data_IF_592105955315
#
_entry.id   IF_592105955315
#
_cell.length_a   1.000
_cell.length_b   1.000
_cell.length_c   1.000
_cell.angle_alpha   90.00
_cell.angle_beta   90.00
_cell.angle_gamma   90.00
#
_symmetry.space_group_name_H-M   'P 1'
#
loop_
_entity.id
_entity.type
_entity.pdbx_description
1 polymer ?
#
# COMPACT_ATOMS: atom_id res chain seq x y z
N UNK A 1 -31.52 -38.48 -27.70
CA UNK A 1 -31.53 -37.16 -27.12
C UNK A 1 -31.17 -36.50 -25.76
N UNK A 2 -29.64 -36.75 -25.35
CA UNK A 2 -29.48 -37.00 -23.59
C UNK A 2 -28.44 -35.94 -23.94
N UNK A 3 -29.34 -34.85 -23.10
CA UNK A 3 -28.55 -33.38 -22.29
C UNK A 3 -27.30 -34.02 -21.32
N UNK A 4 -26.47 -34.12 -22.05
CA UNK A 4 -24.70 -34.12 -20.61
C UNK A 4 -24.93 -33.06 -20.23
N UNK A 5 -25.35 -33.13 -18.82
CA UNK A 5 -25.08 -32.26 -18.03
C UNK A 5 -23.54 -32.05 -17.54
N UNK A 6 -22.64 -31.12 -17.97
CA UNK A 6 -21.52 -30.70 -17.88
C UNK A 6 -21.42 -30.18 -16.27
N UNK A 7 -20.55 -31.01 -15.28
CA UNK A 7 -20.44 -31.03 -14.19
C UNK A 7 -19.74 -29.73 -13.90
N UNK A 8 -20.49 -29.13 -13.01
CA UNK A 8 -19.94 -27.77 -12.99
C UNK A 8 -18.36 -27.54 -12.44
N UNK A 9 -17.53 -27.07 -13.33
CA UNK A 9 -16.15 -26.58 -12.92
C UNK A 9 -16.09 -26.79 -11.50
N UNK A 10 -14.96 -27.68 -11.07
CA UNK A 10 -14.33 -27.08 -9.58
C UNK A 10 -13.88 -25.11 -8.98
N UNK A 11 -14.88 -25.17 -8.11
CA UNK A 11 -14.17 -23.36 -7.42
C UNK A 11 -12.55 -23.50 -7.19
N UNK A 12 -12.21 -23.36 -8.41
CA UNK A 12 -10.65 -23.23 -7.65
C UNK A 12 -10.72 -21.74 -6.64
N UNK A 13 -10.95 -21.59 -5.42
CA UNK A 13 -10.70 -20.89 -4.53
C UNK A 13 -9.57 -20.26 -4.98
N UNK A 14 -9.47 -18.68 -5.62
CA UNK A 14 -8.73 -17.87 -5.78
C UNK A 14 -7.69 -17.39 -4.13
N UNK A 15 -7.57 -18.16 -3.86
CA UNK A 15 -7.06 -17.20 -1.99
C UNK A 15 -6.03 -16.71 -2.12
N UNK A 16 -6.40 -15.81 -1.70
CA UNK A 16 -5.31 -14.89 -2.23
C UNK A 16 -4.29 -15.53 -0.97
N UNK A 17 -2.54 -16.04 -1.34
CA UNK A 17 -2.52 -16.45 0.00
C UNK A 17 -1.23 -15.17 -0.10
N UNK A 18 -1.11 -14.90 1.51
CA UNK A 18 -0.59 -13.68 2.45
C UNK A 18 0.46 -14.31 2.87
N UNK A 19 1.93 -14.23 2.03
CA UNK A 19 3.40 -14.43 2.49
C UNK A 19 3.63 -13.24 3.69
N UNK A 20 4.76 -13.66 4.83
CA UNK A 20 5.25 -12.69 5.54
C UNK A 20 6.42 -12.03 5.00
N UNK A 21 5.75 -10.42 5.13
CA UNK A 21 6.91 -9.66 4.95
C UNK A 21 9.03 -9.99 4.96
N UNK A 22 8.51 -10.27 6.56
CA UNK A 22 9.77 -10.44 7.05
C UNK A 22 10.60 -11.66 6.64
N UNK A 23 11.82 -11.97 6.28
CA UNK A 23 12.59 -13.11 5.91
C UNK A 23 13.37 -13.64 7.59
N UNK A 24 13.62 -14.50 7.73
CA UNK A 24 14.47 -14.99 8.75
C UNK A 24 15.14 -14.16 9.47
N UNK A 25 16.50 -13.29 8.34
CA UNK A 25 16.77 -12.58 8.62
C UNK A 25 16.86 -11.16 8.93
N UNK A 26 15.90 -10.44 7.85
CA UNK A 26 15.25 -9.54 8.22
C UNK A 26 14.55 -9.39 10.06
N UNK A 27 13.83 -10.94 10.19
CA UNK A 27 13.34 -10.88 12.13
C UNK A 27 14.79 -10.68 12.94
N UNK A 28 16.08 -11.14 12.41
CA UNK A 28 17.03 -10.45 13.56
C UNK A 28 17.16 -9.39 13.50
N UNK A 29 17.44 -8.56 12.27
CA UNK A 29 17.85 -7.35 12.69
C UNK A 29 16.56 -6.28 13.12
N UNK A 30 15.17 -6.70 13.04
CA UNK A 30 14.15 -6.18 13.46
C UNK A 30 14.27 -6.15 15.47
N UNK A 31 14.31 -7.87 15.65
CA UNK A 31 14.91 -7.84 16.90
C UNK A 31 16.15 -7.43 17.36
N UNK A 32 16.71 -7.25 16.96
CA UNK A 32 18.18 -6.52 17.27
C UNK A 32 17.89 -5.02 17.74
N UNK A 33 17.17 -4.30 16.41
CA UNK A 33 16.63 -2.78 16.47
C UNK A 33 15.65 -2.76 17.82
N UNK A 34 15.04 -3.53 17.54
CA UNK A 34 13.92 -3.61 18.53
C UNK A 34 14.63 -3.37 20.04
N UNK A 35 15.43 -4.19 20.28
CA UNK A 35 16.12 -4.18 21.72
C UNK A 35 16.62 -3.13 21.95
N UNK A 36 17.38 -2.93 21.00
CA UNK A 36 18.36 -1.32 20.87
C UNK A 36 17.04 -0.06 21.47
N UNK A 37 16.43 -0.20 20.46
CA UNK A 37 14.91 1.16 20.66
C UNK A 37 14.24 1.03 22.28
N UNK A 38 14.18 -0.48 22.86
CA UNK A 38 13.33 -0.12 24.32
C UNK A 38 14.69 -0.19 24.87
N UNK A 39 15.98 -0.23 24.71
CA UNK A 39 17.01 0.24 25.54
C UNK A 39 17.10 1.73 25.64
N UNK A 40 17.09 2.46 24.27
CA UNK A 40 18.05 4.14 24.11
C UNK A 40 16.56 4.49 24.93
N UNK A 41 15.22 4.00 24.67
CA UNK A 41 13.74 4.55 25.18
C UNK A 41 13.87 4.85 26.57
N UNK A 42 14.02 3.29 27.11
CA UNK A 42 14.00 3.03 28.81
C UNK A 42 15.20 4.40 29.37
N UNK A 43 16.56 4.14 28.73
CA UNK A 43 17.52 5.06 29.19
C UNK A 43 17.01 6.04 29.05
N UNK A 44 16.52 6.93 28.03
CA UNK A 44 15.73 8.10 28.13
C UNK A 44 14.96 8.52 28.73
N UNK A 45 14.00 7.88 28.89
CA UNK A 45 12.99 7.84 29.99
C UNK A 45 13.63 7.70 31.45
N UNK A 46 14.62 6.86 32.21
CA UNK A 46 15.07 6.96 33.09
C UNK A 46 16.00 8.21 33.56
N UNK A 47 16.85 8.91 32.74
CA UNK A 47 17.50 10.26 32.31
C UNK A 47 16.37 11.17 32.44
N UNK A 48 15.20 11.28 31.82
CA UNK A 48 14.44 12.73 31.89
C UNK A 48 13.55 12.55 32.64
N UNK A 49 13.53 11.45 33.82
CA UNK A 49 12.65 12.03 35.24
C UNK A 49 13.53 11.72 36.46
N UNK A 50 15.18 12.12 36.42
CA UNK A 50 16.00 12.44 36.75
C UNK A 50 16.19 14.00 36.44
N UNK A 51 16.10 14.41 35.77
CA UNK A 51 16.14 15.92 35.82
C UNK A 51 16.01 16.38 36.73
N UNK A 52 16.59 17.49 37.53
CA UNK A 52 16.38 18.30 38.90
C UNK A 52 15.24 19.20 38.29
N UNK A 53 15.05 19.53 37.20
CA UNK A 53 14.05 20.61 36.80
C UNK A 53 12.78 20.03 37.25
N UNK A 54 12.42 18.91 37.28
CA UNK A 54 11.25 18.37 38.14
C UNK A 54 10.86 18.94 39.46
N UNK A 55 11.59 19.24 40.07
CA UNK A 55 11.37 20.09 41.33
C UNK A 55 11.01 21.34 41.24
N UNK A 56 11.45 22.24 40.15
CA UNK A 56 11.92 23.56 39.81
C UNK A 56 10.08 23.60 39.31
N UNK A 57 9.83 22.97 37.89
CA UNK A 57 8.96 23.00 37.10
C UNK A 57 8.22 21.91 36.84
N UNK A 58 7.51 21.27 37.52
CA UNK A 58 6.70 19.98 37.77
C UNK A 58 5.45 19.78 36.57
N UNK A 59 4.92 20.94 36.63
CA UNK A 59 3.89 21.38 35.63
C UNK A 59 3.92 21.09 34.17
N UNK A 60 5.26 22.01 34.02
CA UNK A 60 5.25 22.01 32.74
C UNK A 60 5.95 21.16 32.31
N UNK A 61 6.89 20.58 32.66
CA UNK A 61 7.68 18.75 32.20
C UNK A 61 6.40 17.72 32.74
N UNK A 62 5.66 18.11 33.05
CA UNK A 62 3.91 16.88 32.79
C UNK A 62 3.89 16.58 31.58
N UNK A 63 3.44 18.13 31.55
CA UNK A 63 3.01 18.84 29.95
C UNK A 63 3.57 18.01 28.85
N UNK A 64 4.90 17.81 28.98
CA UNK A 64 5.86 17.79 27.75
C UNK A 64 6.28 16.35 27.89
N UNK A 65 6.07 15.81 29.15
CA UNK A 65 6.72 14.31 29.10
C UNK A 65 5.04 13.65 28.24
N UNK A 66 3.68 14.13 28.52
CA UNK A 66 2.69 13.75 28.30
C UNK A 66 2.71 13.11 26.76
N UNK A 67 3.22 14.84 25.89
CA UNK A 67 3.29 14.87 24.74
C UNK A 67 4.34 13.73 23.95
N UNK A 68 5.42 14.01 24.85
CA UNK A 68 6.83 13.02 24.60
C UNK A 68 5.92 11.27 24.55
N UNK A 69 5.28 10.93 25.40
CA UNK A 69 4.80 9.86 25.46
C UNK A 69 3.65 9.31 24.37
N UNK A 70 2.89 10.31 23.94
CA UNK A 70 2.15 10.30 23.05
C UNK A 70 2.84 9.51 21.61
N UNK A 71 4.08 10.54 21.43
CA UNK A 71 4.40 10.73 19.93
C UNK A 71 5.51 9.35 20.33
N UNK A 72 6.12 9.15 20.94
CA UNK A 72 7.09 7.62 21.56
C UNK A 72 5.90 6.21 21.53
N UNK A 73 4.91 6.42 22.27
CA UNK A 73 4.07 5.48 22.18
C UNK A 73 3.28 5.42 20.06
N UNK A 74 2.67 6.43 19.44
CA UNK A 74 3.05 6.37 18.48
C UNK A 74 3.83 5.65 17.66
N UNK A 75 5.01 6.18 17.82
CA UNK A 75 6.31 5.45 16.68
C UNK A 75 6.11 3.95 17.05
N UNK A 76 6.69 3.80 18.41
CA UNK A 76 6.51 2.50 18.79
C UNK A 76 5.13 1.12 18.36
N UNK A 77 4.36 1.93 18.42
CA UNK A 77 3.00 1.20 17.76
C UNK A 77 3.19 0.78 16.49
N UNK A 78 3.73 1.88 15.67
CA UNK A 78 3.61 1.69 14.12
C UNK A 78 5.38 0.23 14.33
N UNK A 79 5.69 0.68 14.81
CA UNK A 79 7.17 -0.47 14.70
C UNK A 79 6.42 -1.95 15.26
N UNK A 80 6.03 -2.04 16.40
CA UNK A 80 5.68 -2.98 16.60
C UNK A 80 5.02 -3.72 16.24
N UNK A 81 3.88 -3.46 14.98
CA UNK A 81 2.92 -3.71 14.01
C UNK A 81 3.93 -4.29 12.81
N UNK A 82 5.35 -4.04 11.93
CA UNK A 82 5.48 -4.34 11.25
C UNK A 82 6.06 -5.71 11.50
N UNK A 83 5.91 -6.48 11.99
CA UNK A 83 6.11 -8.44 12.06
C UNK A 83 4.79 -8.85 11.57
N UNK A 84 3.78 -8.12 11.90
CA UNK A 84 2.70 -8.52 11.02
C UNK A 84 2.06 -8.54 9.90
N UNK A 85 2.99 -7.89 9.33
CA UNK A 85 2.95 -7.03 7.87
C UNK A 85 2.94 -8.83 7.19
N UNK A 86 2.34 -8.97 6.09
CA UNK A 86 1.87 -9.61 4.92
C UNK A 86 1.67 -8.97 3.48
N UNK A 87 2.70 -9.71 2.69
CA UNK A 87 2.24 -9.42 1.12
C UNK A 87 1.70 -10.56 0.54
N UNK A 88 0.61 -10.12 0.09
CA UNK A 88 0.10 -10.61 -1.08
C UNK A 88 1.09 -11.60 -2.12
N UNK A 89 1.28 -12.59 -2.49
CA UNK A 89 1.59 -13.42 -3.23
C UNK A 89 1.02 -13.07 -4.99
N UNK A 90 1.52 -12.45 -6.07
CA UNK A 90 1.16 -12.01 -7.19
C UNK A 90 0.30 -13.18 -7.83
N UNK A 91 -0.96 -13.60 -7.99
CA UNK A 91 -1.39 -14.69 -8.83
C UNK A 91 -1.41 -14.33 -10.02
N UNK A 92 -1.49 -15.52 -10.88
CA UNK A 92 -1.84 -15.02 -12.15
C UNK A 92 -2.63 -14.43 -12.55
N UNK A 93 -3.60 -13.78 -13.76
CA UNK A 93 -4.72 -13.71 -13.53
C UNK A 93 -5.41 -14.72 -14.45
N UNK A 94 -6.65 -15.83 -14.22
CA UNK A 94 -7.68 -16.04 -14.72
C UNK A 94 -7.52 -16.17 -15.78
N UNK A 95 -7.46 -16.96 -16.83
CA UNK A 95 -7.30 -17.42 -18.09
C UNK A 95 -8.60 -17.46 -18.61
N UNK A 96 -9.26 -16.60 -20.12
CA UNK A 96 -10.18 -17.13 -20.40
C UNK A 96 -11.50 -15.86 -20.17
N UNK A 97 -10.82 -14.37 -19.63
CA UNK A 97 -11.99 -13.16 -19.25
C UNK A 97 -11.54 -12.54 -19.78
N UNK A 98 -12.43 -11.95 -20.38
CA UNK A 98 -12.93 -10.49 -21.15
C UNK A 98 -12.59 -9.50 -20.03
N UNK A 99 -11.32 -8.64 -19.97
CA UNK A 99 -10.89 -7.71 -18.79
C UNK A 99 -11.06 -6.29 -19.75
N UNK A 100 -11.88 -5.07 -18.79
CA UNK A 100 -11.55 -3.62 -19.30
C UNK A 100 -10.65 -3.30 -18.10
N UNK A 101 -9.54 -2.52 -18.47
CA UNK A 101 -9.15 -1.55 -17.65
C UNK A 101 -8.71 -0.04 -17.82
N UNK A 102 -9.56 0.55 -16.95
CA UNK A 102 -10.09 1.88 -17.12
C UNK A 102 -8.94 2.55 -16.07
N UNK A 103 -8.87 4.11 -16.85
CA UNK A 103 -8.03 5.04 -16.38
C UNK A 103 -9.00 6.24 -16.26
N UNK A 104 -8.83 6.87 -14.96
CA UNK A 104 -9.59 8.61 -14.95
C UNK A 104 -9.02 9.52 -15.68
N UNK A 105 -9.19 10.61 -16.01
CA UNK A 105 -8.27 12.12 -15.87
C UNK A 105 -9.47 13.16 -16.16
N UNK A 106 -8.85 14.40 -15.06
CA UNK A 106 -9.31 15.60 -15.43
C UNK A 106 -8.53 16.76 -16.07
N UNK A 107 -9.08 17.04 -17.45
CA UNK A 107 -7.94 17.78 -18.27
C UNK A 107 -7.83 18.81 -18.11
N UNK A 108 -8.77 19.26 -17.17
CA UNK A 108 -8.40 20.84 -16.59
C UNK A 108 -7.23 20.82 -15.46
N UNK A 109 -6.81 20.32 -14.90
CA UNK A 109 -6.02 19.43 -13.80
C UNK A 109 -4.81 18.82 -14.05
N UNK A 110 -4.85 17.82 -14.45
CA UNK A 110 -3.88 17.24 -15.21
C UNK A 110 -3.19 16.61 -16.56
N UNK A 111 -2.03 17.30 -16.68
CA UNK A 111 -1.08 17.11 -17.93
C UNK A 111 -1.58 15.90 -18.64
N UNK A 112 -1.70 16.23 -20.17
CA UNK A 112 -1.96 15.20 -20.94
C UNK A 112 -0.80 14.33 -20.98
N UNK A 113 0.45 14.46 -21.02
CA UNK A 113 1.42 13.41 -20.78
C UNK A 113 1.51 12.61 -19.77
N UNK A 114 1.36 12.94 -18.92
CA UNK A 114 0.39 11.49 -18.09
C UNK A 114 -0.26 10.50 -17.89
N UNK A 115 -1.70 11.82 -18.92
CA UNK A 115 -2.50 10.16 -19.27
C UNK A 115 -1.74 9.44 -20.45
N UNK A 116 -0.85 9.98 -21.14
CA UNK A 116 0.10 9.42 -22.79
C UNK A 116 0.53 8.27 -21.95
N UNK A 117 1.43 8.31 -20.46
CA UNK A 117 2.45 7.40 -19.80
C UNK A 117 1.44 6.14 -19.31
N UNK A 118 0.49 6.93 -18.91
CA UNK A 118 -0.25 5.74 -18.58
C UNK A 118 -1.29 4.54 -19.54
N UNK A 119 -1.33 5.34 -20.58
CA UNK A 119 -1.83 4.58 -21.64
C UNK A 119 -0.71 3.91 -22.20
N UNK A 120 0.05 4.23 -22.20
CA UNK A 120 1.50 3.25 -22.87
C UNK A 120 1.73 2.02 -22.16
N UNK A 121 1.62 2.15 -20.74
CA UNK A 121 1.90 0.95 -19.65
C UNK A 121 0.18 0.50 -19.75
N UNK A 122 -0.74 0.86 -19.62
CA UNK A 122 -2.15 0.08 -19.70
C UNK A 122 -1.91 -0.79 -20.79
N UNK A 123 -1.83 -0.44 -22.39
CA UNK A 123 -1.79 -1.38 -23.56
C UNK A 123 -0.83 -2.05 -23.77
N UNK A 124 0.72 -2.21 -22.88
CA UNK A 124 1.30 -3.09 -22.76
C UNK A 124 1.05 -4.00 -21.63
N UNK A 125 -0.19 -4.25 -21.01
CA UNK A 125 -0.58 -5.52 -20.12
C UNK A 125 -0.49 -6.33 -20.99
N UNK A 126 -0.13 -7.61 -20.38
CA UNK A 126 0.51 -9.19 -20.93
C UNK A 126 -1.19 -9.50 -21.25
N UNK A 127 -2.18 -9.44 -20.02
CA UNK A 127 -3.36 -9.90 -20.22
C UNK A 127 -4.27 -9.35 -21.39
N UNK A 128 -4.64 -10.17 -21.79
CA UNK A 128 -6.01 -9.91 -23.18
C UNK A 128 -6.99 -8.84 -22.31
N UNK A 129 -7.13 -7.66 -22.92
CA UNK A 129 -8.02 -6.42 -21.98
C UNK A 129 -8.09 -5.78 -23.52
N UNK A 130 -9.18 -4.58 -22.79
CA UNK A 130 -9.66 -3.67 -23.48
C UNK A 130 -9.22 -2.26 -22.39
N UNK A 131 -8.70 -1.22 -23.23
CA UNK A 131 -8.31 0.04 -22.40
C UNK A 131 -9.03 0.80 -22.71
N UNK A 132 -9.43 1.33 -21.43
CA UNK A 132 -10.79 2.68 -21.09
C UNK A 132 -10.37 3.49 -20.51
N UNK A 133 -10.87 4.91 -21.24
CA UNK A 133 -10.14 6.55 -20.28
C UNK A 133 -11.82 7.31 -20.02
N UNK A 134 -12.18 6.98 -19.02
CA UNK A 134 -13.42 8.07 -18.27
C UNK A 134 -12.41 9.29 -18.07
N UNK A 135 -13.14 10.18 -19.39
CA UNK A 135 -12.48 11.76 -19.34
C UNK A 135 -13.63 12.47 -18.59
N UNK A 136 -13.37 13.22 -17.88
CA UNK A 136 -14.65 14.34 -16.85
C UNK A 136 -15.23 15.11 -17.53
N UNK A 137 -13.84 15.84 -18.99
CA UNK A 137 -14.30 17.07 -19.68
C UNK A 137 -15.01 16.85 -20.75
N UNK A 138 -15.04 15.49 -22.01
CA UNK A 138 -15.47 15.31 -22.93
C UNK A 138 -14.23 15.55 -23.71
N UNK A 139 -12.61 15.98 -23.39
CA UNK A 139 -11.71 16.71 -24.25
C UNK A 139 -11.58 15.97 -25.18
N UNK A 140 -11.51 16.61 -26.85
CA UNK A 140 -11.24 16.40 -27.97
C UNK A 140 -9.75 15.49 -28.58
N UNK A 141 -8.73 16.25 -27.42
CA UNK A 141 -7.49 15.65 -27.16
C UNK A 141 -7.36 14.50 -26.45
N UNK A 142 -7.79 14.12 -25.73
CA UNK A 142 -7.61 12.83 -24.94
C UNK A 142 -8.34 11.78 -26.15
N UNK A 143 -9.16 12.10 -26.57
CA UNK A 143 -10.02 11.17 -27.61
C UNK A 143 -9.16 10.53 -28.61
N UNK A 144 -8.77 11.49 -28.98
CA UNK A 144 -7.46 11.80 -30.32
C UNK A 144 -6.44 11.01 -29.73
N UNK A 145 -6.08 10.50 -28.68
CA UNK A 145 -4.90 10.27 -27.87
C UNK A 145 -5.24 8.95 -27.43
N UNK A 146 -6.09 8.52 -27.18
CA UNK A 146 -6.90 7.28 -26.88
C UNK A 146 -6.47 5.85 -28.18
N UNK A 147 -7.48 6.89 -29.40
CA UNK A 147 -7.57 6.17 -30.69
C UNK A 147 -6.02 5.85 -31.24
N UNK A 148 -5.00 7.12 -30.85
CA UNK A 148 -3.61 7.01 -31.25
C UNK A 148 -2.61 5.57 -30.53
N UNK A 149 -3.14 5.15 -29.33
CA UNK A 149 -2.45 4.07 -28.17
C UNK A 149 -3.49 2.96 -28.25
N UNK A 150 -4.67 3.05 -29.06
CA UNK A 150 -5.02 1.77 -28.68
C UNK A 150 -5.96 1.37 -27.57
N UNK A 151 -6.93 2.62 -27.21
CA UNK A 151 -7.66 2.92 -26.10
C UNK A 151 -8.52 3.29 -26.47
N UNK A 152 -9.75 3.35 -25.71
CA UNK A 152 -11.40 3.40 -25.97
C UNK A 152 -11.74 4.59 -25.21
#
# INVERSE_FOLDING_TARGET
MTMDRQTGNTSQSTRVIKEPVFRRWDSFQFYALTVLTVLATTAFLLSWFRLEGWREYPVMLSVISAIVLVILGSALGRWFVLPQMRKPRPLGARPGLKVGVVTTIVPDIEPLSLLENTLKALVALDYPHETWVLDEGDDERIKELCMKRGAF
#
